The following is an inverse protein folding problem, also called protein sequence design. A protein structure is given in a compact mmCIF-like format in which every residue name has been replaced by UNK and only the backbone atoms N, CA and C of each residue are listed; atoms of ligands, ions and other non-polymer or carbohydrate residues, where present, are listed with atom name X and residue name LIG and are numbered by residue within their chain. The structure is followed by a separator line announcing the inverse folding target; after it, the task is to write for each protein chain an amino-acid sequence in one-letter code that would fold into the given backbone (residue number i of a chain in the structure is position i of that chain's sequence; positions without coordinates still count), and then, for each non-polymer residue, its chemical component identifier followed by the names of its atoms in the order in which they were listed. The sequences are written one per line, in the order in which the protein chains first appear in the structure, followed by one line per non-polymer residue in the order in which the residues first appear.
data_IF_861989910697
#
_entry.id   IF_861989910697
#
_cell.length_a   1.000
_cell.length_b   1.000
_cell.length_c   1.000
_cell.angle_alpha   90.00
_cell.angle_beta   90.00
_cell.angle_gamma   90.00
#
_symmetry.space_group_name_H-M   'P 1'
#
loop_
_entity.id
_entity.type
_entity.pdbx_description
1 polymer ?
#
# COMPACT_ATOMS: atom_id res chain seq x y z
N UNK A 1 -10.39 -15.25 16.59
CA UNK A 1 -8.79 -14.69 16.59
C UNK A 1 -7.89 -14.48 17.41
N UNK A 2 -6.36 -14.89 16.45
CA UNK A 2 -5.57 -15.60 16.93
C UNK A 2 -4.74 -14.48 17.88
N UNK A 3 -4.84 -14.51 19.26
CA UNK A 3 -4.01 -13.79 20.05
C UNK A 3 -2.85 -13.52 19.86
N UNK A 4 -2.50 -12.09 20.05
CA UNK A 4 -0.92 -11.76 19.64
C UNK A 4 -0.09 -12.16 21.06
N UNK A 5 1.10 -12.74 20.77
CA UNK A 5 2.03 -13.53 21.51
C UNK A 5 2.28 -12.41 22.32
N UNK A 6 1.94 -12.63 23.97
CA UNK A 6 2.61 -11.53 24.90
C UNK A 6 3.77 -11.24 24.72
N UNK A 7 4.41 -10.29 25.43
CA UNK A 7 5.85 -9.54 25.65
C UNK A 7 6.71 -10.37 25.88
N UNK A 8 6.62 -11.28 26.70
CA UNK A 8 7.77 -12.54 27.86
C UNK A 8 8.04 -13.67 26.11
N UNK A 9 6.99 -14.32 25.62
CA UNK A 9 7.29 -15.00 24.74
C UNK A 9 7.89 -14.46 23.68
N UNK A 10 7.42 -13.16 23.21
CA UNK A 10 8.36 -12.07 22.28
C UNK A 10 9.75 -12.00 22.32
N UNK A 11 9.83 -12.06 23.68
CA UNK A 11 11.31 -11.73 24.19
C UNK A 11 12.00 -13.37 24.67
N UNK A 12 11.58 -13.79 24.27
CA UNK A 12 12.38 -15.71 24.54
C UNK A 12 12.47 -16.47 23.21
N UNK A 13 11.75 -15.70 22.37
CA UNK A 13 11.79 -16.34 20.95
C UNK A 13 13.02 -15.93 20.42
N UNK A 14 13.70 -17.32 20.03
CA UNK A 14 15.03 -17.54 19.94
C UNK A 14 14.77 -16.77 18.11
N UNK A 15 14.05 -17.16 17.70
CA UNK A 15 13.62 -16.75 16.26
C UNK A 15 13.00 -15.31 16.07
N UNK A 16 12.72 -14.90 16.95
CA UNK A 16 12.73 -12.73 17.00
C UNK A 16 14.15 -12.43 17.05
N UNK A 17 14.75 -13.16 18.09
CA UNK A 17 16.34 -12.48 18.35
C UNK A 17 17.21 -13.02 17.10
N UNK A 18 17.46 -13.86 16.47
CA UNK A 18 17.59 -14.27 14.97
C UNK A 18 17.65 -13.33 14.15
N UNK A 19 16.30 -12.80 13.82
CA UNK A 19 15.92 -12.02 13.13
C UNK A 19 15.80 -10.42 13.20
N UNK A 20 16.13 -10.76 14.97
CA UNK A 20 17.14 -8.89 15.13
C UNK A 20 18.45 -9.01 15.18
N UNK A 21 19.41 -9.83 15.05
CA UNK A 21 20.45 -9.88 15.14
C UNK A 21 21.29 -9.20 13.73
N UNK A 22 22.74 -8.53 13.91
CA UNK A 22 23.31 -7.60 13.38
C UNK A 22 21.95 -6.46 12.76
N UNK A 23 20.93 -5.99 12.94
CA UNK A 23 20.49 -4.40 13.01
C UNK A 23 21.19 -3.82 13.60
N UNK A 24 21.89 -3.83 15.40
CA UNK A 24 22.51 -2.45 15.59
C UNK A 24 23.43 -2.02 14.74
N UNK A 25 23.92 -2.49 13.52
CA UNK A 25 24.85 -1.97 12.56
C UNK A 25 24.07 -1.03 11.99
N UNK A 26 23.33 -0.53 11.97
CA UNK A 26 22.49 0.22 10.76
C UNK A 26 21.45 1.29 11.88
N UNK A 27 21.86 1.43 12.76
CA UNK A 27 20.92 2.44 13.65
C UNK A 27 21.78 3.61 13.67
N UNK A 28 22.64 3.91 13.53
CA UNK A 28 23.69 5.21 14.20
C UNK A 28 24.11 6.58 12.97
N UNK A 29 23.61 6.10 11.77
CA UNK A 29 23.44 7.73 10.86
C UNK A 29 22.47 8.46 10.63
N UNK A 30 22.40 9.49 11.37
CA UNK A 30 21.53 10.50 10.76
C UNK A 30 21.70 10.46 9.08
N UNK A 31 20.58 10.66 8.57
CA UNK A 31 21.01 10.68 6.99
C UNK A 31 20.50 12.12 6.61
N UNK A 32 21.33 12.56 5.76
CA UNK A 32 20.67 14.05 4.84
C UNK A 32 20.10 13.41 3.81
N UNK A 33 18.70 13.66 3.64
CA UNK A 33 17.68 12.67 3.01
C UNK A 33 17.71 13.83 1.46
N UNK A 34 18.12 14.74 1.23
CA UNK A 34 18.75 15.54 -0.41
C UNK A 34 19.94 14.84 -0.77
N UNK A 35 21.14 14.20 0.21
CA UNK A 35 21.74 13.27 -0.57
C UNK A 35 21.65 12.01 -0.89
N UNK A 36 20.39 11.56 0.01
CA UNK A 36 19.88 10.48 -0.32
C UNK A 36 19.28 10.35 -1.55
N UNK A 37 18.86 11.66 -2.01
CA UNK A 37 17.66 11.86 -2.99
C UNK A 37 18.54 11.71 -4.41
N UNK A 38 19.32 12.74 -4.07
CA UNK A 38 20.56 12.37 -5.69
C UNK A 38 21.43 11.22 -5.93
N UNK A 39 21.32 10.58 -4.82
CA UNK A 39 21.90 9.44 -5.31
C UNK A 39 21.42 8.16 -5.73
N UNK A 40 21.74 7.56 -6.41
CA UNK A 40 21.59 5.85 -6.98
C UNK A 40 21.92 5.04 -6.93
N UNK A 41 21.00 4.08 -6.69
CA UNK A 41 21.42 2.75 -6.18
C UNK A 41 22.23 2.33 -7.11
N UNK A 42 23.39 1.92 -7.58
CA UNK A 42 23.58 0.53 -8.33
C UNK A 42 24.05 -1.21 -7.63
N UNK A 43 23.39 -1.80 -8.35
CA UNK A 43 23.08 -3.02 -7.48
C UNK A 43 22.80 -4.27 -8.15
N UNK A 44 22.83 -4.02 -9.62
CA UNK A 44 22.95 -4.68 -10.69
C UNK A 44 21.30 -4.83 -11.11
N UNK A 45 20.81 -5.86 -11.68
CA UNK A 45 19.54 -6.03 -12.57
C UNK A 45 18.24 -5.77 -11.06
N UNK A 46 17.68 -4.86 -10.85
CA UNK A 46 16.45 -4.95 -10.04
C UNK A 46 15.73 -5.82 -9.61
N UNK A 47 15.38 -6.62 -9.20
CA UNK A 47 14.66 -8.17 -8.78
C UNK A 47 13.88 -8.03 -7.36
N UNK A 48 12.62 -7.65 -7.66
CA UNK A 48 11.48 -8.00 -6.45
C UNK A 48 11.86 -9.15 -5.47
N UNK A 49 11.92 -9.01 -4.60
CA UNK A 49 12.36 -9.86 -3.07
C UNK A 49 10.70 -10.55 -2.83
N UNK A 50 10.52 -11.90 -2.81
CA UNK A 50 9.45 -13.21 -2.38
C UNK A 50 9.89 -13.30 -0.54
N UNK A 51 9.03 -12.70 0.26
CA UNK A 51 9.51 -12.99 1.46
C UNK A 51 10.41 -12.08 1.96
N UNK A 52 10.15 -12.59 3.25
CA UNK A 52 11.47 -11.94 4.35
C UNK A 52 12.71 -13.04 4.24
N UNK A 53 14.10 -12.45 3.92
CA UNK A 53 15.00 -13.41 4.60
C UNK A 53 15.10 -13.31 5.99
N UNK A 54 15.70 -14.41 6.74
CA UNK A 54 16.07 -14.88 8.01
C UNK A 54 16.73 -13.68 8.81
N UNK A 55 17.92 -13.39 8.25
CA UNK A 55 19.13 -12.88 8.50
C UNK A 55 18.74 -11.49 8.12
N UNK A 56 18.94 -10.17 9.19
CA UNK A 56 18.24 -9.21 8.39
C UNK A 56 19.42 -8.23 7.73
N UNK A 57 20.65 -8.55 7.64
CA UNK A 57 21.86 -8.26 6.77
C UNK A 57 21.32 -8.81 5.62
N UNK A 58 21.24 -9.98 4.69
CA UNK A 58 20.82 -10.40 4.06
C UNK A 58 19.38 -9.27 3.66
N UNK A 59 18.30 -9.73 4.55
CA UNK A 59 17.14 -8.87 3.72
C UNK A 59 16.97 -7.36 3.44
N UNK A 60 18.34 -6.55 4.25
CA UNK A 60 18.96 -5.50 3.55
C UNK A 60 19.74 -5.85 2.32
N UNK A 61 20.46 -6.14 2.02
CA UNK A 61 21.18 -6.85 1.11
C UNK A 61 20.26 -6.49 -0.40
N UNK A 62 18.89 -7.67 0.05
CA UNK A 62 18.01 -7.96 -1.36
C UNK A 62 17.05 -6.47 -1.57
N UNK A 63 17.15 -5.95 -0.41
CA UNK A 63 16.61 -4.56 -0.87
C UNK A 63 17.16 -4.04 -1.31
N UNK A 64 18.81 -3.31 -1.56
CA UNK A 64 19.71 -2.73 -2.39
C UNK A 64 19.40 -3.31 -4.10
N UNK A 65 19.07 -4.61 -4.14
CA UNK A 65 19.23 -5.12 -5.46
C UNK A 65 17.71 -4.53 -5.73
N UNK A 66 16.48 -4.81 -5.30
CA UNK A 66 15.29 -4.15 -5.77
C UNK A 66 15.42 -3.01 -6.27
N UNK A 67 15.97 -2.09 -5.12
CA UNK A 67 15.82 -1.17 -5.59
C UNK A 67 17.25 -0.87 -6.28
N UNK A 68 17.94 -1.46 -7.03
CA UNK A 68 19.06 -1.05 -7.91
C UNK A 68 18.16 0.32 -9.31
N UNK A 69 18.76 1.16 -9.66
CA UNK A 69 18.59 1.91 -10.46
C UNK A 69 17.60 3.02 -10.02
N UNK A 70 17.54 3.13 -8.74
CA UNK A 70 16.56 4.04 -7.88
C UNK A 70 17.37 4.91 -6.83
N UNK A 71 16.70 6.04 -6.79
CA UNK A 71 17.12 6.26 -5.77
C UNK A 71 17.28 6.00 -4.07
N UNK A 72 18.40 6.08 -3.47
CA UNK A 72 18.68 5.83 -2.31
C UNK A 72 17.70 6.26 -1.30
N UNK A 73 16.80 7.40 -1.16
CA UNK A 73 16.00 7.55 -0.02
C UNK A 73 15.02 6.84 -0.18
N UNK A 74 14.47 5.88 -1.37
CA UNK A 74 13.49 4.82 -1.69
C UNK A 74 13.71 3.54 -0.87
N UNK A 75 15.27 3.02 -1.13
CA UNK A 75 15.98 2.12 -0.35
C UNK A 75 15.54 2.41 1.09
N UNK A 76 16.35 3.96 2.11
CA UNK A 76 15.94 4.37 3.15
C UNK A 76 14.66 3.79 3.61
N UNK A 77 13.82 3.94 3.09
CA UNK A 77 12.43 4.31 3.21
C UNK A 77 12.16 2.87 3.70
N UNK A 78 12.36 1.84 2.92
CA UNK A 78 12.15 0.37 2.89
C UNK A 78 12.56 -0.26 3.92
N UNK A 79 14.16 0.20 4.26
CA UNK A 79 15.10 -0.13 5.14
C UNK A 79 14.18 -0.20 6.86
N UNK A 80 13.88 1.21 6.87
CA UNK A 80 13.28 2.11 7.97
C UNK A 80 11.94 0.76 8.49
N UNK A 81 10.99 0.41 7.71
CA UNK A 81 10.07 -0.40 7.29
C UNK A 81 10.41 -2.14 7.92
N UNK A 82 11.35 -2.67 6.88
CA UNK A 82 11.93 -3.71 7.65
C UNK A 82 12.42 -3.59 9.22
N UNK A 83 13.37 -2.88 9.35
CA UNK A 83 13.66 -2.73 10.87
C UNK A 83 12.63 -2.36 11.87
N UNK A 84 11.30 -1.96 11.20
CA UNK A 84 10.41 -1.32 11.96
C UNK A 84 9.47 -2.52 12.44
N UNK A 85 8.97 -3.76 11.15
CA UNK A 85 8.98 -5.34 11.35
C UNK A 85 9.44 -5.97 11.74
N UNK A 86 10.92 -6.26 12.09
CA UNK A 86 11.62 -6.98 13.37
C UNK A 86 11.44 -6.19 14.61
N UNK A 87 11.27 -4.84 14.85
CA UNK A 87 10.89 -4.49 16.52
C UNK A 87 12.38 -3.76 16.61
N UNK A 88 13.22 -3.58 15.63
CA UNK A 88 14.55 -2.93 16.25
C UNK A 88 14.47 -1.37 16.21
N UNK A 89 14.79 -0.73 17.48
CA UNK A 89 14.60 0.17 17.85
C UNK A 89 13.85 0.96 17.68
N UNK A 90 12.40 0.14 17.60
CA UNK A 90 11.16 0.32 17.32
C UNK A 90 10.87 2.26 17.10
N UNK A 91 10.86 2.77 18.51
CA UNK A 91 10.59 4.45 19.19
C UNK A 91 11.16 5.07 17.57
N UNK A 92 12.74 4.66 17.55
CA UNK A 92 13.50 5.70 17.17
C UNK A 92 13.23 5.46 15.40
N UNK A 93 13.49 4.47 15.23
CA UNK A 93 13.02 4.02 13.75
C UNK A 93 11.77 4.59 13.38
N UNK A 94 10.55 3.99 13.98
CA UNK A 94 9.17 4.64 13.80
C UNK A 94 9.09 6.71 13.14
N UNK A 95 10.31 6.78 14.21
CA UNK A 95 10.38 8.61 14.46
C UNK A 95 10.79 8.84 13.14
N UNK A 96 11.82 8.32 12.74
CA UNK A 96 12.60 8.59 11.42
C UNK A 96 11.80 8.50 10.08
N UNK A 97 10.86 7.38 10.01
CA UNK A 97 9.94 6.57 8.80
C UNK A 97 9.04 7.98 9.19
N UNK A 98 8.08 8.34 10.23
CA UNK A 98 7.37 9.73 10.15
C UNK A 98 8.16 11.00 9.78
N UNK A 99 9.15 11.10 10.38
CA UNK A 99 9.93 12.41 9.65
C UNK A 99 10.27 12.66 8.21
N UNK A 100 10.97 11.57 7.66
CA UNK A 100 10.92 11.31 6.04
C UNK A 100 9.20 11.37 5.55
N UNK A 101 8.33 10.74 5.44
CA UNK A 101 7.24 10.95 4.86
C UNK A 101 6.86 12.50 5.73
N UNK A 102 6.32 13.22 6.38
CA UNK A 102 6.75 14.47 6.38
C UNK A 102 7.26 15.37 5.57
N UNK A 103 8.70 15.12 5.69
CA UNK A 103 9.82 16.10 4.75
C UNK A 103 9.56 15.69 2.82
N UNK A 104 9.68 14.13 2.84
CA UNK A 104 9.92 13.96 1.17
C UNK A 104 8.39 13.33 0.72
N UNK A 105 7.49 13.18 1.82
CA UNK A 105 6.08 12.46 0.94
C UNK A 105 5.74 12.57 -0.36
N UNK A 106 5.68 13.57 -1.26
CA UNK A 106 5.50 13.78 -2.36
C UNK A 106 6.35 12.94 -3.38
N UNK A 107 7.60 13.22 -2.84
CA UNK A 107 8.59 12.40 -3.83
C UNK A 107 8.32 10.77 -3.94
N UNK A 108 8.19 10.16 -2.13
CA UNK A 108 8.19 9.12 -2.13
C UNK A 108 6.66 8.18 -2.90
N UNK A 109 5.46 9.06 -3.21
CA UNK A 109 4.50 9.05 -3.72
C UNK A 109 4.97 9.10 -4.72
N UNK A 110 5.56 9.88 -5.54
CA UNK A 110 5.99 9.41 -7.17
C UNK A 110 6.89 8.30 -7.67
N UNK A 111 7.96 8.07 -6.72
CA UNK A 111 8.56 7.03 -6.94
C UNK A 111 8.69 5.76 -6.74
N UNK A 112 7.92 5.73 -5.47
CA UNK A 112 7.49 3.85 -5.23
C UNK A 112 6.61 3.17 -5.67
N UNK A 113 6.50 2.28 -6.06
CA UNK A 113 5.52 1.46 -6.19
C UNK A 113 4.40 0.94 -5.14
N UNK A 114 3.47 0.67 -5.91
CA UNK A 114 2.00 0.70 -4.62
C UNK A 114 2.20 -0.18 -3.46
N UNK A 115 2.94 -1.13 -3.89
CA UNK A 115 3.75 -2.34 -2.87
C UNK A 115 4.19 -1.47 -1.76
N UNK A 116 5.18 -0.50 -1.81
CA UNK A 116 6.03 -0.18 -0.97
C UNK A 116 4.95 1.28 -0.41
N UNK A 117 3.89 2.05 -0.97
CA UNK A 117 3.02 2.83 -0.50
C UNK A 117 2.03 1.71 0.21
N UNK A 118 1.61 1.01 0.50
CA UNK A 118 0.69 -0.12 1.41
C UNK A 118 1.53 -0.42 2.42
N UNK A 119 3.07 -0.45 2.03
CA UNK A 119 4.02 -1.05 3.30
C UNK A 119 3.76 -0.12 4.09
N UNK A 120 3.89 1.18 4.18
CA UNK A 120 4.34 2.65 4.67
C UNK A 120 2.33 2.61 5.37
N UNK A 121 1.56 2.92 4.67
CA UNK A 121 0.28 2.72 5.29
C UNK A 121 -0.14 1.68 6.44
N UNK A 122 0.47 0.21 6.48
CA UNK A 122 0.26 -0.65 7.37
C UNK A 122 1.38 -0.24 8.27
N UNK A 123 2.09 0.58 8.00
CA UNK A 123 3.43 1.16 9.32
C UNK A 123 2.42 1.61 9.91
N UNK A 124 1.86 2.90 9.33
CA UNK A 124 1.28 4.00 10.42
C UNK A 124 0.05 3.43 11.21
N UNK A 125 -0.90 2.53 10.13
CA UNK A 125 -2.31 1.95 10.76
C UNK A 125 -1.55 1.29 12.31
N UNK A 126 -0.22 0.38 12.43
CA UNK A 126 0.28 -0.15 13.26
C UNK A 126 0.99 0.12 14.45
N UNK A 127 1.74 1.81 14.33
CA UNK A 127 2.77 2.20 15.23
C UNK A 127 2.40 3.35 15.29
N UNK A 128 1.52 4.25 14.68
CA UNK A 128 1.51 5.72 14.93
C UNK A 128 0.74 6.24 16.14
N UNK A 129 0.90 6.92 17.17
CA UNK A 129 0.36 7.51 18.16
C UNK A 129 -0.82 8.08 17.79
N UNK A 130 -1.41 8.99 17.02
CA UNK A 130 -2.48 9.09 16.54
C UNK A 130 -3.42 8.25 15.96
N UNK A 131 -4.71 8.44 16.60
CA UNK A 131 -5.43 7.04 16.18
C UNK A 131 -6.39 7.56 14.76
N UNK A 132 -6.29 8.68 14.29
CA UNK A 132 -7.16 9.58 12.91
C UNK A 132 -6.22 8.99 12.26
N UNK A 133 -4.60 9.15 12.23
CA UNK A 133 -3.47 8.62 11.23
C UNK A 133 -3.74 6.96 11.07
N UNK A 134 -3.99 6.04 12.30
CA UNK A 134 -3.91 4.76 12.07
C UNK A 134 -5.13 4.73 11.16
N UNK A 135 -6.52 5.17 11.69
CA UNK A 135 -7.57 5.01 10.89
C UNK A 135 -7.80 5.01 9.42
N UNK A 136 -6.86 6.34 8.53
CA UNK A 136 -6.97 6.76 7.27
C UNK A 136 -5.75 5.86 7.19
N UNK A 137 -4.83 5.04 7.48
CA UNK A 137 -3.97 4.19 7.55
C UNK A 137 -4.51 2.89 6.98
N UNK A 138 -5.22 3.13 7.84
CA UNK A 138 -6.05 1.43 8.04
C UNK A 138 -7.27 1.32 7.05
N UNK A 139 -8.09 1.85 6.63
CA UNK A 139 -8.63 2.48 5.41
C UNK A 139 -8.09 1.96 4.64
N UNK A 140 -6.83 2.69 3.61
CA UNK A 140 -6.05 2.69 2.66
C UNK A 140 -5.60 0.86 2.40
N UNK A 141 -5.54 0.20 3.57
CA UNK A 141 -5.10 -1.08 4.10
C UNK A 141 -6.27 -2.14 3.70
N UNK A 142 -7.63 -1.56 3.76
CA UNK A 142 -8.82 -2.40 3.76
C UNK A 142 -9.12 -2.55 2.11
N UNK A 143 -9.10 -1.12 1.49
CA UNK A 143 -9.21 -0.85 0.63
C UNK A 143 -8.43 -2.05 -0.28
N UNK A 144 -7.06 -1.72 -0.26
CA UNK A 144 -5.82 -2.54 -1.49
C UNK A 144 -6.21 -4.26 -1.15
N UNK A 145 -6.64 -4.39 0.30
CA UNK A 145 -6.21 -5.54 0.37
C UNK A 145 -8.00 -6.77 0.02
N UNK A 146 -8.91 -5.64 -0.13
CA UNK A 146 -10.10 -5.83 -0.94
C UNK A 146 -9.65 -6.26 -2.34
N UNK A 147 -8.78 -5.18 -3.26
CA UNK A 147 -8.77 -5.58 -4.36
C UNK A 147 -7.74 -6.58 -4.72
N UNK A 148 -6.55 -6.66 -3.97
CA UNK A 148 -5.50 -7.52 -4.14
C UNK A 148 -6.57 -9.27 -3.69
N UNK A 149 -7.31 -9.63 -2.88
CA UNK A 149 -8.44 -10.41 -3.14
C UNK A 149 -9.02 -10.90 -4.20
N UNK A 150 -9.79 -10.16 -5.05
CA UNK A 150 -10.48 -9.81 -6.05
C UNK A 150 -9.71 -9.81 -7.52
N UNK A 151 -8.42 -9.23 -7.84
CA UNK A 151 -8.07 -9.49 -8.39
C UNK A 151 -6.91 -10.90 -8.34
N UNK A 152 -6.24 -11.55 -7.30
CA UNK A 152 -5.83 -12.45 -6.78
C UNK A 152 -6.79 -13.87 -7.34
N UNK A 153 -7.85 -13.44 -7.16
CA UNK A 153 -9.16 -14.83 -7.24
C UNK A 153 -8.91 -14.63 -8.86
N UNK A 154 -9.45 -13.57 -9.74
CA UNK A 154 -9.08 -13.79 -10.90
C UNK A 154 -7.87 -14.45 -11.82
N UNK A 155 -6.67 -13.97 -11.24
CA UNK A 155 -5.27 -14.96 -11.44
C UNK A 155 -5.54 -16.71 -11.33
N UNK A 156 -6.65 -16.76 -10.59
CA UNK A 156 -6.59 -18.29 -9.61
C UNK A 156 -7.87 -18.91 -10.20
N UNK A 157 -8.61 -18.46 -10.96
CA UNK A 157 -9.90 -18.59 -11.81
C UNK A 157 -9.64 -18.82 -13.42
N UNK A 158 -8.55 -18.79 -13.61
CA UNK A 158 -7.99 -18.13 -14.95
C UNK A 158 -8.69 -17.02 -15.89
N UNK A 159 -9.38 -16.14 -15.06
CA UNK A 159 -10.01 -15.29 -15.83
C UNK A 159 -9.53 -13.44 -15.82
N UNK A 160 -8.21 -13.67 -16.24
CA UNK A 160 -7.34 -12.41 -16.23
C UNK A 160 -7.73 -11.54 -17.40
N UNK A 161 -8.19 -12.49 -19.16
CA UNK A 161 -8.74 -12.00 -19.94
C UNK A 161 -9.99 -12.18 -20.34
N UNK A 162 -11.09 -12.40 -19.12
CA UNK A 162 -12.21 -12.12 -19.33
C UNK A 162 -12.67 -10.91 -19.24
N UNK A 163 -13.57 -10.18 -19.99
CA UNK A 163 -13.62 -9.34 -19.95
C UNK A 163 -15.40 -9.29 -19.80
N UNK A 164 -16.33 -7.87 -19.53
CA UNK A 164 -17.31 -8.01 -19.02
C UNK A 164 -18.53 -8.23 -20.14
N UNK A 165 -19.38 -9.32 -19.45
CA UNK A 165 -20.27 -9.64 -21.26
C UNK A 165 -21.23 -8.48 -21.30
N UNK A 166 -21.07 -7.80 -23.18
CA UNK A 166 -21.63 -6.53 -23.32
C UNK A 166 -23.74 -6.91 -22.69
N UNK A 167 -24.22 -8.41 -23.18
CA UNK A 167 -25.51 -8.33 -22.72
C UNK A 167 -25.96 -8.33 -21.28
N UNK A 168 -24.46 -8.57 -20.27
CA UNK A 168 -24.43 -8.47 -18.87
C UNK A 168 -24.85 -7.00 -18.21
N UNK A 169 -23.65 -6.22 -19.07
CA UNK A 169 -23.76 -4.62 -18.87
C UNK A 169 -24.72 -3.86 -19.41
N UNK A 170 -25.68 -4.52 -20.11
CA UNK A 170 -27.29 -3.68 -20.94
C UNK A 170 -28.05 -3.85 -19.49
N UNK A 171 -28.16 -5.96 -19.36
CA UNK A 171 -28.87 -6.12 -17.99
C UNK A 171 -29.44 -5.05 -17.21
N UNK A 172 -28.27 -4.88 -16.05
CA UNK A 172 -27.71 -4.12 -15.12
C UNK A 172 -28.25 -2.81 -15.30
N UNK A 173 -28.86 -2.31 -16.68
CA UNK A 173 -29.51 -0.77 -16.51
C UNK A 173 -31.24 -1.35 -16.60
N UNK A 174 -31.41 -1.89 -17.26
CA UNK A 174 -33.08 -2.59 -17.35
C UNK A 174 -33.40 -3.26 -15.84
N UNK A 175 -32.77 -3.91 -14.96
CA UNK A 175 -33.28 -4.56 -13.99
C UNK A 175 -32.37 -4.91 -12.89
N UNK A 176 -32.75 -4.58 -11.32
CA UNK A 176 -31.88 -5.14 -10.78
C UNK A 176 -31.29 -6.63 -10.47
N UNK A 177 -30.18 -6.64 -10.23
CA UNK A 177 -29.59 -7.86 -10.67
C UNK A 177 -28.85 -8.24 -9.29
N UNK A 178 -29.58 -9.26 -8.48
CA UNK A 178 -29.62 -9.64 -6.78
C UNK A 178 -28.09 -10.17 -6.94
N UNK A 179 -27.29 -10.35 -5.71
CA UNK A 179 -26.02 -10.36 -5.27
C UNK A 179 -26.00 -11.38 -4.11
N UNK A 180 -25.33 -11.21 -2.80
CA UNK A 180 -25.56 -12.06 -1.84
C UNK A 180 -26.14 -10.89 -1.15
N UNK A 181 -27.46 -11.55 0.59
CA UNK A 181 -27.73 -10.75 1.26
C UNK A 181 -28.55 -9.07 1.22
N UNK A 182 -28.88 -9.23 -0.19
CA UNK A 182 -30.03 -8.02 -0.34
C UNK A 182 -28.67 -6.38 -1.75
N UNK A 183 -27.88 -7.45 -1.65
CA UNK A 183 -26.70 -6.05 -2.52
C UNK A 183 -27.39 -6.55 -3.88
N UNK A 184 -26.79 -5.86 -4.82
CA UNK A 184 -26.77 -5.98 -6.25
C UNK A 184 -25.46 -5.68 -6.85
N UNK A 185 -26.04 -6.01 -8.41
CA UNK A 185 -25.23 -5.76 -9.10
C UNK A 185 -24.65 -4.09 -9.29
N UNK A 186 -23.26 -3.40 -9.23
CA UNK A 186 -23.53 -2.33 -10.07
C UNK A 186 -23.70 -2.04 -11.11
N UNK A 187 -25.00 -0.91 -10.95
CA UNK A 187 -25.11 -0.30 -12.63
C UNK A 187 -23.94 0.27 -13.06
N UNK A 188 -23.21 -0.10 -13.87
CA UNK A 188 -21.67 0.15 -14.79
C UNK A 188 -22.67 1.04 -15.37
N UNK A 189 -21.68 2.26 -15.55
CA UNK A 189 -22.24 3.22 -16.47
C UNK A 189 -22.97 4.74 -15.92
N UNK A 190 -23.88 4.67 -14.76
CA UNK A 190 -24.78 5.53 -13.97
C UNK A 190 -24.89 5.44 -13.07
N UNK A 191 -24.09 4.40 -11.87
CA UNK A 191 -24.38 3.98 -10.60
C UNK A 191 -23.77 5.12 -9.87
N UNK A 192 -23.77 5.95 -8.63
CA UNK A 192 -23.39 6.76 -7.74
C UNK A 192 -22.55 6.54 -6.54
N UNK A 193 -22.49 4.86 -6.21
CA UNK A 193 -22.16 4.38 -5.04
C UNK A 193 -20.65 5.06 -5.29
N UNK A 194 -20.06 4.58 -5.99
CA UNK A 194 -18.38 4.79 -6.40
C UNK A 194 -18.15 6.37 -5.94
N UNK A 195 -19.16 7.39 -6.57
CA UNK A 195 -18.68 8.83 -6.54
C UNK A 195 -19.46 9.00 -4.96
N UNK A 196 -20.19 8.41 -4.36
CA UNK A 196 -20.26 8.74 -3.11
C UNK A 196 -19.19 8.30 -2.34
N UNK A 197 -18.90 6.86 -2.30
CA UNK A 197 -17.71 6.62 -1.41
C UNK A 197 -16.80 7.41 -1.68
N UNK A 198 -16.15 7.92 -3.10
CA UNK A 198 -14.78 9.06 -2.92
C UNK A 198 -14.97 10.32 -2.19
N UNK A 199 -16.30 10.77 -2.51
CA UNK A 199 -16.62 12.31 -1.48
C UNK A 199 -16.92 12.17 0.25
N UNK A 200 -17.08 11.15 0.21
CA UNK A 200 -16.75 10.77 1.67
C UNK A 200 -15.48 10.09 2.20
N UNK A 201 -14.54 9.70 1.40
CA UNK A 201 -12.99 9.72 1.15
C UNK A 201 -12.33 10.95 1.58
N UNK A 202 -12.86 12.06 0.65
CA UNK A 202 -12.13 13.16 0.48
C UNK A 202 -11.47 13.83 1.57
N UNK A 203 -12.24 13.78 3.17
CA UNK A 203 -12.11 14.70 4.01
C UNK A 203 -10.25 13.79 4.79
N UNK A 204 -10.68 12.25 4.48
CA UNK A 204 -9.48 11.61 5.29
C UNK A 204 -8.49 11.63 3.76
N UNK A 205 -8.46 11.72 2.74
CA UNK A 205 -7.11 11.82 2.04
C UNK A 205 -6.50 13.13 1.70
N UNK A 206 -7.33 13.57 2.62
CA UNK A 206 -6.52 15.59 3.42
C UNK A 206 -5.51 15.03 4.33
N UNK A 207 -5.87 14.19 5.34
CA UNK A 207 -5.02 13.67 7.15
C UNK A 207 -3.20 13.50 6.57
N UNK A 208 -2.81 14.28 6.72
CA UNK A 208 -1.21 14.19 7.32
C UNK A 208 -0.67 12.95 7.81
N UNK A 209 0.27 12.09 7.34
CA UNK A 209 0.99 12.04 5.77
C UNK A 209 0.44 11.24 5.19
N UNK A 210 -0.83 10.29 6.14
CA UNK A 210 -1.44 8.77 5.23
C UNK A 210 -2.46 9.61 4.01
N UNK A 211 -3.18 10.83 4.27
CA UNK A 211 -3.95 10.88 3.62
C UNK A 211 -4.03 11.23 1.63
N UNK A 212 -2.92 11.58 1.81
CA UNK A 212 -2.03 11.64 0.25
C UNK A 212 -1.35 10.25 -0.59
N UNK A 213 -0.86 9.46 0.76
CA UNK A 213 -0.53 8.30 0.16
C UNK A 213 -2.06 7.53 0.08
N UNK A 214 -2.88 7.52 0.67
CA UNK A 214 -4.37 6.97 0.09
C UNK A 214 -4.70 8.06 -1.25
N UNK A 215 -5.17 9.48 -1.35
CA UNK A 215 -4.79 9.48 -2.52
C UNK A 215 -4.44 9.14 -3.83
N UNK A 216 -2.82 8.97 -3.94
CA UNK A 216 -1.96 8.53 -4.63
C UNK A 216 -1.85 6.88 -4.95
N UNK A 217 -2.60 6.26 -3.80
CA UNK A 217 -2.92 4.63 -3.88
C UNK A 217 -4.23 4.36 -4.73
N UNK A 218 -5.32 5.64 -4.10
CA UNK A 218 -6.47 5.33 -5.24
C UNK A 218 -6.67 5.74 -6.89
N UNK A 219 -5.57 6.83 -7.32
CA UNK A 219 -5.76 7.58 -8.63
C UNK A 219 -5.01 5.90 -9.11
N UNK A 220 -3.51 5.24 -8.82
CA UNK A 220 -3.48 4.39 -9.31
C UNK A 220 -4.49 3.07 -9.33
N UNK A 221 -5.65 2.48 -8.61
CA UNK A 221 -6.11 1.80 -8.74
C UNK A 221 -6.94 2.16 -9.82
N UNK A 222 -7.43 3.32 -10.57
CA UNK A 222 -7.89 3.58 -11.42
C UNK A 222 -7.42 3.49 -12.95
N UNK A 223 -6.07 3.21 -12.89
CA UNK A 223 -5.47 3.01 -14.09
C UNK A 223 -4.79 1.93 -14.09
N UNK A 224 -4.19 1.22 -13.16
CA UNK A 224 -3.57 0.01 -13.32
C UNK A 224 -4.88 -1.05 -13.89
N UNK A 225 -4.90 -2.47 -14.28
CA UNK A 225 -5.65 -3.66 -14.42
C UNK A 225 -6.49 -3.82 -13.24
N UNK A 226 -6.86 -2.97 -12.68
CA UNK A 226 -7.87 -3.65 -11.18
C UNK A 226 -9.35 -3.17 -11.52
N UNK A 227 -10.50 -3.67 -11.16
CA UNK A 227 -11.64 -3.82 -11.32
C UNK A 227 -12.34 -1.87 -10.86
N UNK A 228 -11.55 -1.06 -10.65
CA UNK A 228 -11.52 -0.17 -10.82
C UNK A 228 -11.73 0.67 -12.26
N UNK A 229 -10.77 0.45 -12.68
CA UNK A 229 -10.01 0.88 -14.04
C UNK A 229 -10.86 0.14 -15.05
N UNK A 230 -11.63 -1.22 -14.72
CA UNK A 230 -12.24 -1.56 -15.69
C UNK A 230 -13.75 -1.32 -16.18
N UNK A 231 -13.87 -0.98 -14.42
CA UNK A 231 -15.88 -0.19 -14.63
C UNK A 231 -15.56 1.14 -14.90
N UNK A 232 -14.26 1.93 -14.89
CA UNK A 232 -14.34 3.13 -15.56
C UNK A 232 -14.24 3.21 -16.81
N UNK A 233 -13.74 2.31 -17.40
CA UNK A 233 -13.82 2.02 -18.48
C UNK A 233 -15.46 1.91 -19.63
N UNK A 234 -15.93 1.75 -18.66
CA UNK A 234 -17.66 1.25 -19.09
C UNK A 234 -18.17 2.31 -18.95
N UNK A 235 -17.52 3.32 -17.77
CA UNK A 235 -18.81 4.71 -17.53
C UNK A 235 -19.28 5.60 -18.51
N UNK A 236 -20.12 5.97 -18.46
CA UNK A 236 -20.24 6.60 -19.40
C UNK A 236 -21.23 8.20 -19.32
N UNK A 237 -21.58 8.54 -17.36
CA UNK A 237 -22.18 9.63 -17.07
C UNK A 237 -21.04 10.32 -15.81
N UNK A 238 -20.74 11.33 -16.67
CA UNK A 238 -19.72 12.35 -15.86
C UNK A 238 -20.08 12.70 -14.62
N UNK A 239 -21.55 13.06 -14.52
CA UNK A 239 -22.48 13.28 -13.17
C UNK A 239 -22.07 12.31 -11.82
N UNK A 240 -21.50 10.95 -12.12
CA UNK A 240 -21.11 9.77 -11.43
C UNK A 240 -19.56 9.16 -11.37
N UNK A 241 -19.29 10.25 -12.32
CA UNK A 241 -17.61 10.12 -12.02
C UNK A 241 -17.04 9.87 -10.62
N UNK A 242 -16.08 9.33 -10.15
CA UNK A 242 -15.33 9.08 -8.91
C UNK A 242 -13.83 9.02 -8.87
N UNK A 243 -13.49 9.57 -10.03
CA UNK A 243 -12.05 9.81 -10.63
C UNK A 243 -11.89 11.32 -10.84
N UNK A 244 -10.49 11.78 -10.53
CA UNK A 244 -9.98 13.42 -11.39
C UNK A 244 -10.18 13.18 -12.86
N UNK A 245 -10.71 14.40 -13.46
CA UNK A 245 -10.19 14.08 -15.04
C UNK A 245 -8.26 14.27 -14.83
N UNK A 246 -7.53 13.71 -15.02
CA UNK A 246 -5.97 13.85 -15.20
C UNK A 246 -5.54 15.00 -16.19
#
# INVERSE_FOLDING_TARGET
MRKKPGRLRRFLSLNQHRKRWGARRHAAAEHDLAELKATMIDAGDPVQTRGSAKSIDLHLQNLRTEFSGQSALLLYHAELIVLIRRDHNLAETYQKFRTLWMAEGKFLREKLNIRWLVSATDTFAAHDSDMAVRAVAMMTSAVVNTVKMYESERYLTDTLDTTMTPTHVEDVQHRLIPLFEGMSCFTVGTDDTLRNMVWRMEPFMALDPVGPIFQEIWARLQINDTAFARFKAQHKRDKTSWWDEA
#
